data_IF_463211957728
#
_entry.id   IF_463211957728
#
_cell.length_a   1.000
_cell.length_b   1.000
_cell.length_c   1.000
_cell.angle_alpha   90.00
_cell.angle_beta   90.00
_cell.angle_gamma   90.00
#
_symmetry.space_group_name_H-M   'P 1'
#
loop_
_entity.id
_entity.type
_entity.pdbx_description
1 polymer ?
#
# COMPACT_ATOMS: atom_id res chain seq x y z
N UNK A 1 9.91 2.80 -11.77
CA UNK A 1 9.13 1.63 -11.19
C UNK A 1 10.61 0.10 -10.75
N UNK A 2 11.42 0.08 -10.63
CA UNK A 2 12.56 -1.24 -10.32
C UNK A 2 11.77 -1.75 -8.74
N UNK A 3 11.44 -1.16 -8.03
CA UNK A 3 11.15 -1.50 -7.11
C UNK A 3 10.01 -2.16 -6.94
N UNK A 4 8.76 -1.31 -7.21
CA UNK A 4 7.35 -1.49 -7.17
C UNK A 4 7.12 -2.49 -8.22
N UNK A 5 7.91 -2.56 -9.30
CA UNK A 5 7.79 -3.70 -10.42
C UNK A 5 8.09 -5.13 -9.84
N UNK A 6 9.44 -4.73 -9.24
CA UNK A 6 9.98 -6.02 -8.43
C UNK A 6 9.33 -7.11 -7.73
N UNK A 7 8.88 -6.14 -6.78
CA UNK A 7 8.07 -6.06 -5.36
C UNK A 7 6.86 -6.89 -5.89
N UNK A 8 5.97 -6.25 -7.29
CA UNK A 8 4.94 -6.31 -7.56
C UNK A 8 4.88 -8.16 -8.26
N UNK A 9 6.31 -8.22 -8.92
CA UNK A 9 6.38 -9.44 -9.69
C UNK A 9 6.92 -10.56 -9.27
N UNK A 10 7.64 -10.08 -7.61
CA UNK A 10 7.90 -11.20 -6.58
C UNK A 10 6.60 -11.94 -5.64
N UNK A 11 5.50 -10.84 -5.61
CA UNK A 11 4.26 -11.28 -4.74
C UNK A 11 3.22 -12.03 -5.85
N UNK A 12 2.95 -11.69 -7.53
CA UNK A 12 2.57 -12.21 -8.23
C UNK A 12 3.08 -14.11 -8.39
N UNK A 13 4.74 -14.37 -8.72
CA UNK A 13 4.79 -15.43 -8.72
C UNK A 13 4.90 -16.31 -7.70
N UNK A 14 4.83 -15.53 -6.16
CA UNK A 14 4.64 -16.45 -5.49
C UNK A 14 2.82 -16.83 -4.86
N UNK A 15 2.05 -16.33 -5.49
CA UNK A 15 0.84 -16.27 -5.59
C UNK A 15 0.40 -17.61 -6.64
N UNK A 16 1.11 -17.22 -7.93
CA UNK A 16 0.94 -18.47 -9.08
C UNK A 16 1.94 -19.64 -8.37
N UNK A 17 2.43 -19.66 -7.09
CA UNK A 17 3.07 -21.28 -6.87
C UNK A 17 4.31 -21.23 -7.45
N UNK A 18 5.56 -20.05 -7.47
CA UNK A 18 6.51 -20.55 -8.74
C UNK A 18 7.39 -20.02 -7.32
N UNK A 19 7.41 -20.36 -6.58
CA UNK A 19 8.54 -19.92 -5.33
C UNK A 19 9.75 -21.02 -5.15
N UNK A 20 9.82 -21.73 -6.33
CA UNK A 20 11.11 -21.96 -6.56
C UNK A 20 12.00 -21.29 -7.35
N UNK A 21 11.76 -20.41 -8.41
CA UNK A 21 12.21 -19.77 -9.03
C UNK A 21 13.42 -19.39 -8.87
N UNK A 22 14.68 -19.45 -9.35
CA UNK A 22 15.80 -18.75 -8.92
C UNK A 22 16.33 -17.52 -8.46
N UNK A 23 15.34 -16.95 -9.42
CA UNK A 23 14.96 -15.87 -10.05
C UNK A 23 14.96 -14.41 -8.76
N UNK A 24 13.59 -15.56 -7.94
CA UNK A 24 13.31 -14.97 -6.53
C UNK A 24 14.21 -14.92 -5.56
N UNK A 25 15.12 -14.84 -5.65
CA UNK A 25 16.30 -15.05 -4.50
C UNK A 25 17.26 -13.76 -4.68
N UNK A 26 17.37 -13.74 -6.32
CA UNK A 26 18.52 -12.21 -6.69
C UNK A 26 17.26 -11.44 -6.52
N UNK A 27 16.21 -10.94 -6.20
CA UNK A 27 15.23 -10.13 -6.69
C UNK A 27 15.14 -9.83 -5.11
N UNK A 28 14.81 -10.82 -4.05
CA UNK A 28 14.68 -10.35 -2.61
C UNK A 28 15.58 -10.02 -2.01
N UNK A 29 17.10 -10.77 -2.87
CA UNK A 29 18.24 -9.81 -2.04
C UNK A 29 18.48 -8.22 -2.49
N UNK A 30 18.13 -8.31 -3.77
CA UNK A 30 18.01 -6.78 -4.50
C UNK A 30 17.10 -6.21 -3.75
N UNK A 31 15.95 -5.78 -3.31
CA UNK A 31 14.82 -5.49 -2.18
C UNK A 31 15.62 -5.09 -0.82
N UNK A 32 16.19 -6.26 -0.71
CA UNK A 32 16.69 -5.91 0.68
C UNK A 32 18.10 -4.63 1.06
N UNK A 33 18.55 -4.42 -0.58
CA UNK A 33 19.75 -3.80 -0.71
C UNK A 33 19.51 -2.70 -0.73
N UNK A 34 18.40 -2.30 -1.06
CA UNK A 34 17.21 -0.66 -1.17
C UNK A 34 16.50 -0.12 -0.52
N UNK A 35 16.56 -0.82 0.74
CA UNK A 35 15.90 -0.27 1.84
C UNK A 35 16.47 0.83 2.74
N UNK A 36 15.89 1.78 2.95
CA UNK A 36 16.34 3.50 3.23
C UNK A 36 16.83 3.29 4.19
N UNK A 37 18.11 4.31 4.84
CA UNK A 37 18.90 4.36 5.86
C UNK A 37 19.10 5.74 6.48
N UNK A 38 18.96 6.42 5.09
CA UNK A 38 18.57 7.97 5.60
C UNK A 38 17.32 8.84 5.90
N UNK A 39 17.36 9.58 6.71
CA UNK A 39 16.56 10.59 7.33
C UNK A 39 15.87 11.58 5.57
N UNK A 40 14.51 11.31 5.41
CA UNK A 40 13.70 12.38 4.25
C UNK A 40 13.05 13.04 4.67
N UNK A 41 12.20 13.68 4.05
CA UNK A 41 11.72 14.97 4.83
C UNK A 41 10.47 14.45 4.91
N UNK A 42 10.15 13.24 4.97
CA UNK A 42 9.12 12.56 5.93
C UNK A 42 9.02 12.38 7.39
N UNK A 43 10.72 12.96 8.03
CA UNK A 43 10.86 13.84 9.23
C UNK A 43 10.09 14.46 9.96
N UNK A 44 9.63 15.72 8.69
CA UNK A 44 8.65 16.86 9.41
C UNK A 44 7.14 16.53 9.81
N UNK A 45 6.59 15.40 8.53
CA UNK A 45 5.28 14.79 9.09
C UNK A 45 5.51 13.74 10.42
N UNK A 46 6.61 12.89 10.58
CA UNK A 46 6.74 12.00 11.40
C UNK A 46 7.87 12.18 12.45
N UNK A 47 8.10 12.90 13.51
CA UNK A 47 10.15 13.58 13.45
C UNK A 47 10.25 12.42 14.58
N UNK A 48 9.70 11.17 14.76
CA UNK A 48 10.00 10.49 15.83
C UNK A 48 10.27 9.11 15.00
N UNK A 49 9.44 9.01 13.58
CA UNK A 49 10.17 7.58 12.88
C UNK A 49 11.50 7.71 12.59
N UNK A 50 11.96 6.12 12.52
CA UNK A 50 12.96 5.89 12.20
C UNK A 50 13.48 5.97 10.61
N UNK A 51 14.21 5.74 9.84
CA UNK A 51 14.38 4.94 8.21
C UNK A 51 13.86 3.76 8.08
N UNK A 52 13.43 3.09 7.07
CA UNK A 52 13.08 1.78 6.73
C UNK A 52 12.68 1.44 5.96
N UNK A 53 11.58 2.84 5.41
CA UNK A 53 10.91 2.59 3.86
C UNK A 53 11.85 2.03 2.51
N UNK A 54 10.89 2.05 1.59
CA UNK A 54 11.51 1.60 -0.05
C UNK A 54 10.99 2.84 -0.78
N UNK A 55 11.80 3.07 -1.71
CA UNK A 55 11.26 4.41 -3.22
C UNK A 55 11.29 3.33 -4.05
N UNK A 56 10.32 3.76 -4.90
CA UNK A 56 10.01 3.35 -6.57
C UNK A 56 11.30 3.32 -7.65
N UNK A 57 11.99 4.26 -7.37
CA UNK A 57 13.19 4.62 -8.73
C UNK A 57 14.70 3.76 -8.07
N UNK A 58 15.47 3.32 -8.73
CA UNK A 58 16.52 2.78 -8.47
C UNK A 58 17.84 3.23 -7.05
N UNK A 59 17.51 4.72 -6.90
CA UNK A 59 17.98 5.24 -6.07
C UNK A 59 17.14 6.82 -5.71
N UNK A 60 16.67 6.64 -4.44
CA UNK A 60 15.94 7.87 -4.10
C UNK A 60 15.75 7.62 -2.36
N UNK A 61 16.93 7.45 -1.73
CA UNK A 61 16.91 7.50 -0.09
C UNK A 61 16.36 8.50 0.64
N UNK A 62 15.87 9.91 0.13
CA UNK A 62 14.95 10.74 0.69
C UNK A 62 13.79 10.65 0.52
N UNK A 63 13.46 9.82 -0.16
CA UNK A 63 11.72 9.88 -0.86
C UNK A 63 11.26 8.45 -0.98
N UNK A 64 11.34 7.65 -0.10
CA UNK A 64 10.57 6.37 0.45
C UNK A 64 9.50 7.05 0.40
N UNK A 65 8.32 6.17 -0.12
CA UNK A 65 6.91 6.00 -0.29
C UNK A 65 5.97 4.63 0.51
N UNK A 66 5.33 5.02 0.75
CA UNK A 66 4.60 3.85 1.55
C UNK A 66 3.59 3.04 0.73
N UNK A 67 3.36 2.84 -0.53
CA UNK A 67 3.04 1.59 -1.51
C UNK A 67 3.93 0.43 -1.72
N UNK A 68 5.16 1.47 -2.35
CA UNK A 68 6.34 0.80 -2.08
C UNK A 68 6.68 -0.15 -1.16
N UNK A 69 6.89 0.40 -0.24
CA UNK A 69 7.36 0.21 0.98
C UNK A 69 6.21 -1.29 1.86
N UNK A 70 4.87 -1.20 1.36
CA UNK A 70 4.14 -2.05 1.91
C UNK A 70 4.17 -3.47 0.46
N UNK A 71 3.98 -2.76 -0.50
CA UNK A 71 4.59 -4.27 -1.08
C UNK A 71 5.91 -5.21 -1.26
N UNK A 72 7.26 -4.41 -1.16
CA UNK A 72 8.03 -4.70 -0.55
C UNK A 72 7.78 -6.02 0.64
N UNK A 73 7.54 -5.38 1.53
CA UNK A 73 7.22 -5.63 3.09
C UNK A 73 6.15 -7.12 3.00
N UNK A 74 5.48 -7.30 2.15
CA UNK A 74 4.62 -8.12 1.63
C UNK A 74 5.17 -9.67 0.70
N UNK A 75 6.28 -9.13 0.07
CA UNK A 75 6.90 -9.80 -1.15
C UNK A 75 8.13 -10.65 0.23
N UNK A 76 8.73 -9.97 0.61
CA UNK A 76 9.33 -10.72 1.91
C UNK A 76 9.07 -11.33 3.17
N UNK A 77 7.56 -11.28 3.40
CA UNK A 77 6.50 -11.94 4.80
C UNK A 77 7.46 -13.13 5.03
N UNK A 78 7.63 -13.47 6.07
CA UNK A 78 8.39 -14.85 6.40
C UNK A 78 7.02 -15.76 6.10
N UNK A 79 5.68 -16.08 6.44
CA UNK A 79 4.87 -16.76 5.86
C UNK A 79 4.84 -16.98 4.43
N UNK A 80 5.59 -16.66 3.78
CA UNK A 80 5.38 -17.27 2.20
C UNK A 80 5.99 -18.66 2.16
N UNK A 81 5.54 -19.17 0.98
CA UNK A 81 6.71 -20.55 0.87
C UNK A 81 7.72 -20.89 0.17
N UNK A 82 8.05 -18.71 0.17
CA UNK A 82 9.69 -18.27 -0.54
C UNK A 82 10.38 -18.27 1.05
N UNK A 83 11.68 -18.11 1.09
CA UNK A 83 12.01 -17.68 1.64
C UNK A 83 13.75 -16.78 1.30
N UNK A 84 13.97 -15.55 1.35
CA UNK A 84 15.59 -15.43 0.59
C UNK A 84 16.21 -15.90 1.44
N UNK A 85 17.02 -16.97 1.07
CA UNK A 85 18.34 -17.81 1.85
C UNK A 85 19.62 -16.76 1.38
N UNK A 86 20.04 -17.23 2.79
CA UNK A 86 21.04 -16.28 2.57
C UNK A 86 21.26 -14.31 3.08
N UNK A 87 20.08 -14.03 3.51
CA UNK A 87 19.72 -12.57 4.16
C UNK A 87 19.98 -12.31 5.43
N UNK A 88 20.65 -12.62 6.07
CA UNK A 88 21.03 -12.67 7.29
C UNK A 88 20.32 -11.09 7.60
N UNK A 89 19.46 -10.74 8.69
CA UNK A 89 18.79 -9.78 8.53
C UNK A 89 17.13 -9.10 8.24
N UNK A 90 16.85 -9.87 7.61
CA UNK A 90 15.71 -9.65 6.56
C UNK A 90 14.06 -9.67 7.77
N UNK A 91 14.14 -10.53 8.35
CA UNK A 91 13.25 -10.28 10.14
C UNK A 91 13.62 -8.66 10.73
N UNK A 92 14.35 -8.22 10.49
CA UNK A 92 14.98 -6.83 11.16
C UNK A 92 14.26 -5.72 10.04
N UNK A 93 14.62 -6.01 8.72
CA UNK A 93 14.62 -5.20 7.80
C UNK A 93 13.08 -4.86 7.23
N UNK A 94 12.23 -5.93 7.25
CA UNK A 94 10.67 -5.96 7.75
C UNK A 94 9.84 -4.87 8.26
N UNK A 95 11.09 -5.70 10.10
CA UNK A 95 10.16 -4.67 11.26
C UNK A 95 10.81 -3.59 10.97
N UNK A 96 11.69 -2.62 10.66
CA UNK A 96 12.17 -1.61 10.14
C UNK A 96 11.16 -0.80 9.39
N UNK A 97 10.65 -1.47 8.03
CA UNK A 97 9.57 -1.06 7.18
C UNK A 97 8.76 -1.11 7.69
N UNK A 98 7.77 -2.19 8.64
CA UNK A 98 6.63 -1.86 8.69
C UNK A 98 6.40 -0.65 9.86
N UNK A 99 7.63 -0.54 11.24
CA UNK A 99 7.50 0.88 11.83
C UNK A 99 7.39 1.85 11.19
N UNK A 100 8.28 2.29 9.76
CA UNK A 100 7.94 2.88 8.97
C UNK A 100 6.64 3.54 8.44
N UNK A 101 6.22 2.43 7.97
CA UNK A 101 5.18 2.58 7.35
C UNK A 101 3.78 3.17 7.94
N UNK A 102 3.44 2.55 9.35
CA UNK A 102 2.93 2.51 10.62
C UNK A 102 3.07 3.95 10.79
N UNK A 103 4.22 4.61 11.32
CA UNK A 103 4.59 6.17 11.48
C UNK A 103 3.91 7.19 10.76
N UNK A 104 3.69 6.24 9.33
CA UNK A 104 3.32 7.35 8.00
C UNK A 104 1.49 7.34 8.42
N UNK A 105 0.84 6.95 9.28
CA UNK A 105 -0.36 7.12 9.30
C UNK A 105 -1.18 8.31 9.45
N UNK A 106 -1.69 8.54 8.53
CA UNK A 106 -2.27 10.22 8.68
C UNK A 106 -3.13 9.83 10.29
N UNK A 107 -3.75 11.19 10.75
CA UNK A 107 -4.69 11.96 11.44
C UNK A 107 -6.32 11.27 11.35
N UNK A 108 -6.40 11.20 10.02
CA UNK A 108 -7.83 10.79 9.31
C UNK A 108 -7.78 9.33 9.11
N UNK A 109 -6.63 8.24 9.60
CA UNK A 109 -6.87 6.70 9.59
C UNK A 109 -6.18 6.57 8.28
N UNK A 110 -5.86 7.25 7.67
CA UNK A 110 -5.32 6.62 6.04
C UNK A 110 -3.54 6.97 5.92
N UNK A 111 -3.32 7.30 4.85
CA UNK A 111 -2.43 7.03 4.67
C UNK A 111 -1.85 7.85 3.20
N UNK A 112 -1.21 8.64 3.12
CA UNK A 112 -0.77 9.55 1.77
C UNK A 112 0.52 8.58 1.49
N UNK A 113 1.31 9.05 -0.03
CA UNK A 113 2.13 8.25 -0.19
C UNK A 113 3.55 8.55 -0.05
N UNK A 114 3.72 9.81 0.62
CA UNK A 114 5.15 10.06 1.30
C UNK A 114 5.24 11.04 2.47
N UNK A 115 4.11 11.77 2.92
CA UNK A 115 3.88 12.25 3.95
C UNK A 115 2.28 11.86 4.49
N UNK A 116 2.46 12.03 6.19
CA UNK A 116 1.09 12.03 6.70
C UNK A 116 0.86 13.52 7.01
N UNK A 117 -0.95 13.40 7.12
CA UNK A 117 -0.93 14.68 7.41
C UNK A 117 -0.97 15.84 6.06
N UNK A 118 -0.04 15.70 4.77
CA UNK A 118 -0.47 16.65 4.17
C UNK A 118 -1.64 16.99 3.16
N UNK A 119 -2.61 17.44 3.97
CA UNK A 119 -3.71 17.53 3.66
C UNK A 119 -4.29 18.88 3.53
N UNK A 120 -3.85 19.71 3.78
CA UNK A 120 -3.85 21.12 3.94
C UNK A 120 -4.46 21.82 2.62
N UNK A 121 -5.82 21.48 2.25
CA UNK A 121 -6.31 21.83 0.74
C UNK A 121 -6.63 23.35 0.32
N UNK A 122 -6.45 24.36 1.49
CA UNK A 122 -6.21 25.17 1.22
C UNK A 122 -4.88 25.56 -0.21
N UNK A 123 -4.50 25.09 0.10
CA UNK A 123 -3.06 25.21 -0.54
C UNK A 123 -3.09 24.85 -2.39
N UNK A 124 -4.28 24.52 -2.32
CA UNK A 124 -4.60 23.64 -3.77
C UNK A 124 -5.58 25.01 -4.18
N UNK A 125 -6.22 26.36 -3.99
CA UNK A 125 -6.58 27.23 -4.01
C UNK A 125 -6.03 28.53 -4.56
N UNK A 126 -3.96 28.46 -4.39
CA UNK A 126 -3.32 29.83 -4.75
C UNK A 126 -3.38 29.40 -6.60
N UNK A 127 -2.58 30.90 -7.42
CA UNK A 127 -2.36 30.89 -8.69
C UNK A 127 -1.62 29.74 -9.15
N UNK A 128 -0.56 29.04 -8.51
CA UNK A 128 0.14 28.42 -8.81
C UNK A 128 -0.49 26.65 -8.82
N UNK A 129 -1.20 26.61 -8.06
CA UNK A 129 -1.92 25.43 -8.15
C UNK A 129 -2.99 24.75 -9.27
N UNK A 130 -2.97 25.42 -10.21
CA UNK A 130 -3.57 24.80 -11.44
C UNK A 130 -3.99 23.43 -11.55
N UNK A 131 -2.60 22.61 -11.46
CA UNK A 131 -3.44 20.88 -11.39
C UNK A 131 -3.75 20.20 -9.71
N UNK A 132 -4.47 21.45 -9.09
CA UNK A 132 -4.68 20.76 -7.26
C UNK A 132 -3.82 19.23 -6.95
N UNK A 133 -2.55 19.27 -6.88
CA UNK A 133 -1.99 18.51 -6.82
C UNK A 133 -0.61 18.79 -5.84
N UNK A 134 -1.01 19.70 -5.12
CA UNK A 134 0.25 19.91 -4.40
C UNK A 134 0.87 19.38 -3.12
N UNK A 135 -0.49 18.70 -2.49
CA UNK A 135 -0.68 17.72 -1.38
C UNK A 135 -0.85 16.20 -1.39
N UNK A 136 -0.57 15.85 -0.78
CA UNK A 136 -0.73 14.43 -0.06
C UNK A 136 -1.37 13.93 0.74
N UNK A 137 -2.42 13.99 0.55
CA UNK A 137 -3.51 13.32 1.21
C UNK A 137 -3.93 11.81 1.53
N UNK A 138 -4.43 11.73 2.78
CA UNK A 138 -4.64 10.22 2.50
C UNK A 138 -5.25 9.41 1.61
N UNK A 139 -5.26 8.71 1.03
CA UNK A 139 -5.98 8.16 -0.46
C UNK A 139 -6.64 6.47 0.18
N UNK A 140 -7.77 5.72 -0.79
CA UNK A 140 -8.04 4.56 -0.81
C UNK A 140 -7.68 3.62 -0.57
N UNK A 141 -7.24 3.38 -1.79
CA UNK A 141 -6.15 2.34 -2.71
C UNK A 141 -5.16 2.19 -1.98
N UNK A 142 -4.20 3.04 -1.15
CA UNK A 142 -3.03 3.14 -0.09
C UNK A 142 -3.57 2.43 1.40
N UNK A 143 -4.64 3.13 1.84
CA UNK A 143 -4.87 2.58 2.59
C UNK A 143 -5.46 1.01 2.86
N UNK A 144 -6.25 0.65 1.75
CA UNK A 144 -6.34 -1.06 1.35
C UNK A 144 -4.68 -1.54 1.13
N UNK A 145 -3.97 -1.06 0.80
CA UNK A 145 -2.64 -1.75 0.52
C UNK A 145 -2.30 -1.95 1.74
N UNK A 146 -2.13 -0.96 3.26
CA UNK A 146 -1.53 -0.93 4.43
C UNK A 146 -2.64 -1.56 5.33
N UNK A 147 -3.68 -2.08 4.74
CA UNK A 147 -4.47 -3.21 5.46
C UNK A 147 -4.03 -4.64 4.95
N UNK A 148 -3.67 -4.81 3.37
CA UNK A 148 -3.08 -5.95 2.80
C UNK A 148 -1.97 -6.68 3.74
N UNK A 149 -0.72 -5.35 3.70
CA UNK A 149 0.27 -5.66 4.15
C UNK A 149 0.20 -6.00 6.05
N UNK A 150 -0.58 -6.02 6.36
CA UNK A 150 -1.10 -6.27 7.90
C UNK A 150 -1.51 -7.37 7.97
N UNK A 151 -2.58 -8.24 7.01
CA UNK A 151 -3.16 -8.79 7.31
C UNK A 151 -2.19 -10.38 6.63
N UNK A 152 -0.91 -9.71 5.56
CA UNK A 152 0.21 -10.77 5.42
C UNK A 152 1.14 -10.96 6.12
N UNK A 153 1.38 -10.58 7.63
CA UNK A 153 1.50 -11.10 8.67
C UNK A 153 0.54 -11.04 9.83
N UNK A 154 -0.62 -11.70 9.39
CA UNK A 154 -1.46 -12.34 10.61
C UNK A 154 -2.57 -11.47 11.13
N UNK A 155 -2.27 -10.35 11.26
CA UNK A 155 -2.69 -9.21 12.16
C UNK A 155 -3.75 -8.78 11.41
N UNK A 156 -5.07 -8.59 11.65
CA UNK A 156 -6.72 -8.24 12.04
C UNK A 156 -6.71 -7.41 12.46
N UNK A 157 -8.26 -7.17 12.17
CA UNK A 157 -8.95 -5.88 12.03
C UNK A 157 -8.76 -5.20 13.81
N UNK A 158 -8.18 -5.81 14.71
CA UNK A 158 -7.91 -5.54 16.11
C UNK A 158 -6.70 -4.83 16.16
N UNK A 159 -5.89 -4.48 15.26
CA UNK A 159 -4.62 -3.90 15.07
C UNK A 159 -4.71 -2.76 15.20
N UNK A 160 -3.74 -1.79 16.28
CA UNK A 160 -4.10 -0.73 16.20
C UNK A 160 -4.63 0.68 14.85
N UNK A 161 -3.31 0.28 14.51
CA UNK A 161 -3.87 0.92 13.02
C UNK A 161 -5.38 0.35 11.86
N UNK A 162 -6.21 -0.70 11.93
CA UNK A 162 -6.92 -1.01 11.04
C UNK A 162 -7.73 -0.41 11.66
N UNK A 163 -8.47 -0.08 12.42
CA UNK A 163 -9.81 0.46 12.91
C UNK A 163 -10.02 1.52 12.43
N UNK A 164 -8.60 2.57 12.24
CA UNK A 164 -8.68 4.28 11.74
C UNK A 164 -8.69 3.78 10.49
N UNK A 165 -8.22 2.97 9.54
CA UNK A 165 -8.15 2.51 8.18
C UNK A 165 -9.50 2.09 7.74
N UNK A 166 -9.85 1.85 8.20
CA UNK A 166 -11.41 1.14 8.33
C UNK A 166 -12.18 1.58 8.19
N UNK A 167 -12.52 3.20 9.24
CA UNK A 167 -13.12 4.26 9.25
C UNK A 167 -13.22 5.19 8.18
N UNK A 168 -11.48 5.21 7.86
CA UNK A 168 -11.14 6.14 6.53
C UNK A 168 -12.16 5.44 5.61
N UNK A 169 -11.77 4.49 4.88
CA UNK A 169 -12.34 3.94 4.07
C UNK A 169 -14.05 3.27 3.66
N UNK A 170 -14.40 3.78 4.86
CA UNK A 170 -15.41 4.04 5.15
C UNK A 170 -16.48 4.87 4.55
N UNK A 171 -15.71 6.24 5.03
CA UNK A 171 -15.95 7.82 4.98
C UNK A 171 -15.58 7.97 2.88
N UNK A 172 -14.78 7.23 2.62
CA UNK A 172 -14.16 7.69 1.89
C UNK A 172 -14.97 6.89 0.15
N UNK A 173 -15.77 5.80 0.76
CA UNK A 173 -16.62 4.75 -0.30
C UNK A 173 -17.95 5.67 -0.65
N UNK A 174 -17.58 5.66 -2.57
CA UNK A 174 -18.80 6.50 -3.36
C UNK A 174 -19.84 6.26 -3.05
N UNK A 175 -21.05 6.96 -3.46
CA UNK A 175 -22.46 6.32 -3.32
C UNK A 175 -22.74 4.96 -3.92
N UNK A 176 -21.80 4.72 -4.92
CA UNK A 176 -22.06 3.50 -6.02
C UNK A 176 -21.26 2.42 -5.22
N UNK A 177 -20.78 2.76 -4.28
CA UNK A 177 -19.97 1.38 -3.59
C UNK A 177 -18.19 1.73 -4.00
N UNK A 178 -18.22 2.14 -5.23
CA UNK A 178 -16.30 2.22 -5.34
C UNK A 178 -15.65 2.90 -4.43
N UNK A 179 -14.12 2.56 -4.92
CA UNK A 179 -13.29 3.62 -3.98
C UNK A 179 -12.35 4.38 -5.55
N UNK A 180 -11.79 5.52 -5.46
CA UNK A 180 -11.49 6.29 -5.66
C UNK A 180 -9.40 5.80 -6.01
N UNK A 181 -8.77 5.46 -7.18
CA UNK A 181 -7.58 5.17 -6.90
C UNK A 181 -7.14 6.44 -7.52
N UNK A 182 -6.46 6.67 -6.55
CA UNK A 182 -5.05 7.97 -6.87
C UNK A 182 -4.64 7.44 -7.56
N UNK A 183 -4.18 6.56 -7.67
CA UNK A 183 -2.05 5.87 -8.25
C UNK A 183 -2.41 5.10 -9.41
N UNK A 184 -3.81 4.36 -9.54
CA UNK A 184 -3.77 3.74 -11.48
C UNK A 184 -5.73 3.94 -11.45
N UNK A 185 -5.70 3.91 -12.73
CA UNK A 185 -6.68 3.83 -13.71
C UNK A 185 -7.96 3.21 -13.14
N UNK A 186 -9.00 3.52 -12.43
CA UNK A 186 -9.59 4.14 -11.49
C UNK A 186 -10.10 4.03 -10.32
N UNK A 187 -11.74 4.07 -10.48
CA UNK A 187 -12.21 3.07 -9.58
C UNK A 187 -12.20 1.32 -9.47
N UNK A 188 -11.36 0.98 -10.44
CA UNK A 188 -11.22 0.09 -10.78
C UNK A 188 -10.10 -0.77 -9.89
N UNK A 189 -9.22 0.39 -9.90
CA UNK A 189 -7.98 0.04 -8.96
C UNK A 189 -7.87 0.36 -7.58
N UNK A 190 -8.61 1.09 -7.30
CA UNK A 190 -9.18 2.03 -5.57
C UNK A 190 -9.79 0.78 -5.01
N UNK A 191 -11.17 0.45 -5.81
CA UNK A 191 -11.96 -0.95 -5.52
C UNK A 191 -10.99 -2.23 -5.09
N UNK A 192 -10.18 -2.82 -6.24
CA UNK A 192 -9.47 -3.81 -6.18
C UNK A 192 -8.55 -3.99 -4.67
N UNK A 193 -7.58 -2.82 -4.12
CA UNK A 193 -7.13 -2.10 -3.44
C UNK A 193 -7.42 -2.59 -2.37
N UNK A 194 -8.67 -1.66 -1.76
CA UNK A 194 -9.50 -2.02 -0.66
C UNK A 194 -9.87 -3.49 -0.30
N UNK A 195 -10.46 -3.75 -1.72
CA UNK A 195 -10.77 -5.06 -1.25
C UNK A 195 -10.05 -6.28 -1.00
N UNK A 196 -8.74 -6.46 -1.26
CA UNK A 196 -7.44 -6.83 -0.82
C UNK A 196 -7.00 -6.25 0.16
N UNK A 197 -7.06 -5.41 1.11
CA UNK A 197 -6.99 -4.97 2.46
C UNK A 197 -8.11 -5.86 3.37
N UNK A 198 -9.53 -5.30 2.71
CA UNK A 198 -10.46 -5.93 3.79
C UNK A 198 -10.45 -7.47 3.91
N UNK A 199 -10.10 -7.70 2.80
CA UNK A 199 -10.10 -9.18 2.55
C UNK A 199 -9.10 -10.29 3.36
N UNK A 200 -7.60 -9.19 3.56
CA UNK A 200 -6.52 -9.78 4.55
C UNK A 200 -6.71 -9.54 6.09
N UNK A 201 -7.64 -8.48 6.22
CA UNK A 201 -7.32 -7.85 7.32
C UNK A 201 -8.88 -8.95 8.25
N UNK A 202 -9.63 -9.39 7.61
CA UNK A 202 -10.71 -10.80 8.11
C UNK A 202 -12.09 -9.46 8.17
N UNK A 203 -11.87 -8.75 7.26
CA UNK A 203 -13.32 -7.97 7.81
C UNK A 203 -14.83 -9.00 6.75
N UNK A 204 -16.19 -8.71 7.48
CA UNK A 204 -17.18 -9.32 6.68
C UNK A 204 -17.39 -9.23 5.30
N UNK A 205 -16.91 -9.94 4.52
CA UNK A 205 -17.41 -9.78 3.25
C UNK A 205 -18.90 -9.90 2.58
N UNK A 206 -20.26 -9.98 3.90
CA UNK A 206 -21.46 -10.13 3.57
C UNK A 206 -21.70 -8.47 3.83
N UNK A 207 -20.54 -7.54 4.66
CA UNK A 207 -21.44 -6.24 4.77
C UNK A 207 -22.14 -5.75 3.81
N UNK A 208 -22.95 -4.49 3.82
CA UNK A 208 -23.43 -3.94 2.66
C UNK A 208 -22.89 -3.27 2.29
N UNK A 209 -21.94 -2.50 2.69
CA UNK A 209 -20.62 -2.08 1.97
C UNK A 209 -19.99 -2.58 0.89
N UNK A 210 -19.75 -3.71 1.65
CA UNK A 210 -18.84 -4.34 0.22
C UNK A 210 -19.57 -4.69 -0.55
N UNK A 211 -20.93 -5.31 -0.33
CA UNK A 211 -21.59 -5.83 -1.10
C UNK A 211 -22.23 -4.49 -2.13
N UNK A 212 -22.37 -3.38 -2.14
CA UNK A 212 -22.34 -2.60 -2.93
C UNK A 212 -21.22 -1.88 -3.99
N UNK A 213 -19.78 -2.45 -3.39
CA UNK A 213 -19.16 -2.40 -3.96
C UNK A 213 -18.91 -3.54 -5.34
N UNK A 214 -19.14 -5.19 -4.95
CA UNK A 214 -19.28 -5.68 -5.95
C UNK A 214 -20.23 -6.05 -6.61
N UNK A 215 -21.72 -5.46 -6.59
CA UNK A 215 -22.66 -5.25 -7.29
C UNK A 215 -22.06 -3.67 -8.44
N UNK A 216 -21.78 -2.74 -7.75
CA UNK A 216 -21.31 -2.08 -9.08
C UNK A 216 -20.22 -2.52 -9.94
N UNK A 217 -18.68 -3.36 -9.93
CA UNK A 217 -17.89 -4.16 -9.82
C UNK A 217 -18.50 -4.77 -11.22
N UNK A 218 -19.54 -5.81 -11.16
CA UNK A 218 -20.21 -6.78 -11.86
C UNK A 218 -20.81 -5.90 -12.70
N UNK A 219 -21.51 -4.65 -11.84
CA UNK A 219 -22.20 -3.67 -13.71
C UNK A 219 -21.41 -3.02 -14.81
N UNK A 220 -19.82 -3.16 -14.32
CA UNK A 220 -18.78 -2.57 -15.01
C UNK A 220 -18.14 -3.55 -15.90
N UNK A 221 -18.38 -5.10 -15.99
CA UNK A 221 -18.05 -5.96 -16.82
C UNK A 221 -18.42 -5.84 -17.91
N UNK A 222 -17.73 -5.80 -18.97
CA UNK A 222 -17.69 -5.94 -20.54
C UNK A 222 -18.28 -6.80 -21.16
N UNK A 223 -18.73 -7.20 -21.93
CA UNK A 223 -19.85 -8.66 -22.66
C UNK A 223 -18.55 -9.25 -22.96
N UNK A 224 -17.43 -8.94 -23.11
CA UNK A 224 -16.14 -9.82 -23.30
C UNK A 224 -15.57 -10.83 -21.72
N UNK A 225 -16.24 -10.30 -20.80
CA UNK A 225 -16.13 -10.55 -19.44
C UNK A 225 -15.43 -10.20 -18.88
N UNK A 226 -14.43 -8.85 -19.85
CA UNK A 226 -13.53 -7.92 -18.75
C UNK A 226 -14.19 -6.94 -17.92
N UNK A 227 -12.67 -6.09 -18.20
CA UNK A 227 -12.90 -4.44 -17.69
C UNK A 227 -12.02 -3.39 -18.20
N UNK A 228 -12.08 -2.40 -18.08
CA UNK A 228 -11.62 -1.57 -18.59
C UNK A 228 -12.10 0.24 -17.99
N UNK A 229 -11.74 1.05 -18.03
CA UNK A 229 -11.52 2.18 -17.53
C UNK A 229 -10.41 3.31 -17.90
#
# INVERSE_FOLDING_TARGET
SPIWDTALLINALLEAEYEDYPALQKAGRYLMSRQTTAVGDWVISSPNAEPGGWYFQFANELYPDVDDSAVVIMALAPNRRYRVKRASGTSGAIRRGMRWVLAMQGSDGGWGAYDKDNNRIVFNYIPFADHKALLDPSTSDLAGRCLEMLGAFGYDKTHPAAGPALAFLQKEQEEDGSWYGRWGVNYIYGTWSVFAGLRAIGEDLSAPSIRRAVAWLESKQNPDGGWGE
#
